data_IF_396836232628
#
_entry.id   IF_396836232628
#
_cell.length_a   1.000
_cell.length_b   1.000
_cell.length_c   1.000
_cell.angle_alpha   90.00
_cell.angle_beta   90.00
_cell.angle_gamma   90.00
#
_symmetry.space_group_name_H-M   'P 1'
#
loop_
_entity.id
_entity.type
_entity.pdbx_description
1 polymer ?
#
# COMPACT_ATOMS: atom_id res chain seq x y z
N UNK A 1 -59.09 -37.06 7.48
CA UNK A 1 -58.15 -37.68 6.32
C UNK A 1 -57.92 -35.87 5.93
N UNK A 2 -56.25 -35.92 5.81
CA UNK A 2 -55.28 -36.11 5.77
C UNK A 2 -55.03 -36.75 4.60
N UNK A 3 -54.14 -35.88 4.07
CA UNK A 3 -52.82 -36.29 3.10
C UNK A 3 -52.97 -35.55 2.14
N UNK A 4 -51.95 -34.00 2.48
CA UNK A 4 -50.69 -33.83 2.33
C UNK A 4 -49.97 -34.78 1.27
N UNK A 5 -49.08 -34.18 0.31
CA UNK A 5 -47.76 -34.25 -0.16
C UNK A 5 -47.10 -32.75 -1.15
N UNK A 6 -46.97 -31.91 -0.31
CA UNK A 6 -45.67 -31.92 -0.26
C UNK A 6 -44.21 -32.12 -1.27
N UNK A 7 -44.37 -31.26 -2.20
CA UNK A 7 -43.40 -30.88 -3.01
C UNK A 7 -42.23 -29.66 -2.23
N UNK A 8 -41.55 -30.04 -1.75
CA UNK A 8 -40.55 -29.71 -1.19
C UNK A 8 -39.33 -30.27 -2.03
N UNK A 9 -38.76 -29.64 -2.84
CA UNK A 9 -37.59 -29.80 -3.64
C UNK A 9 -36.53 -28.90 -4.69
N UNK A 10 -35.66 -28.81 -3.87
CA UNK A 10 -34.59 -27.97 -4.41
C UNK A 10 -34.09 -26.59 -4.24
N UNK A 11 -34.82 -25.55 -3.25
CA UNK A 11 -34.22 -24.49 -3.74
C UNK A 11 -33.23 -24.44 -2.59
N UNK A 12 -31.87 -25.49 -2.38
CA UNK A 12 -30.26 -25.57 -1.66
C UNK A 12 -29.95 -24.96 -2.31
N UNK A 13 -28.07 -24.30 -2.04
CA UNK A 13 -27.22 -23.32 -2.42
C UNK A 13 -26.84 -23.16 -3.30
N UNK A 14 -27.52 -23.57 -5.19
CA UNK A 14 -27.11 -23.35 -6.09
C UNK A 14 -27.36 -22.01 -6.61
N UNK A 15 -28.84 -21.61 -6.51
CA UNK A 15 -29.24 -20.48 -6.40
C UNK A 15 -28.67 -19.17 -5.88
N UNK A 16 -28.16 -19.53 -4.43
CA UNK A 16 -27.53 -18.14 -4.01
C UNK A 16 -25.67 -18.08 -4.85
N UNK A 17 -25.30 -19.18 -5.28
CA UNK A 17 -23.97 -18.65 -6.08
C UNK A 17 -23.91 -17.89 -7.30
N UNK A 18 -25.24 -17.96 -8.10
CA UNK A 18 -25.36 -16.96 -9.35
C UNK A 18 -25.96 -15.22 -8.66
N UNK A 19 -26.20 -15.49 -7.46
CA UNK A 19 -27.06 -14.55 -6.77
C UNK A 19 -25.84 -13.39 -6.46
N UNK A 20 -25.08 -13.83 -5.97
CA UNK A 20 -23.62 -13.84 -5.44
C UNK A 20 -22.54 -13.30 -6.47
N UNK A 21 -22.44 -13.52 -7.60
CA UNK A 21 -22.38 -13.74 -8.52
C UNK A 21 -22.53 -12.51 -9.46
N UNK A 22 -23.51 -12.47 -9.79
CA UNK A 22 -23.99 -10.92 -9.84
C UNK A 22 -23.85 -9.85 -9.19
N UNK A 23 -24.24 -10.06 -7.95
CA UNK A 23 -23.73 -9.15 -6.93
C UNK A 23 -22.19 -8.20 -7.26
N UNK A 24 -21.59 -9.72 -7.41
CA UNK A 24 -20.11 -9.24 -7.94
C UNK A 24 -19.44 -8.62 -9.02
N UNK A 25 -20.30 -8.89 -9.65
CA UNK A 25 -20.57 -8.61 -11.25
C UNK A 25 -20.96 -6.87 -11.15
N UNK A 26 -22.00 -6.60 -10.76
CA UNK A 26 -22.41 -5.62 -10.88
C UNK A 26 -21.52 -4.20 -9.99
N UNK A 27 -20.78 -4.75 -8.51
CA UNK A 27 -20.04 -4.23 -8.01
C UNK A 27 -19.06 -4.04 -9.23
N UNK A 28 -18.09 -4.89 -9.37
CA UNK A 28 -17.00 -4.16 -10.90
C UNK A 28 -17.64 -3.17 -11.14
N UNK A 29 -18.95 -3.01 -12.05
CA UNK A 29 -19.10 -2.57 -13.28
C UNK A 29 -19.20 -1.32 -12.99
N UNK A 30 -19.88 -1.38 -11.64
CA UNK A 30 -20.27 0.53 -10.72
C UNK A 30 -18.16 1.00 -10.58
N UNK A 31 -17.23 -0.05 -10.29
CA UNK A 31 -16.10 0.38 -9.96
C UNK A 31 -15.18 0.85 -11.07
N UNK A 32 -15.76 0.44 -12.35
CA UNK A 32 -15.78 0.90 -13.82
C UNK A 32 -15.52 2.19 -14.13
N UNK A 33 -17.16 1.96 -13.71
CA UNK A 33 -17.45 3.56 -14.43
C UNK A 33 -17.21 4.65 -13.23
N UNK A 34 -17.13 4.46 -11.86
CA UNK A 34 -16.47 5.71 -11.31
C UNK A 34 -14.61 5.57 -11.43
N UNK A 35 -14.25 4.51 -11.80
CA UNK A 35 -12.35 4.74 -12.05
C UNK A 35 -12.77 5.90 -13.31
N UNK A 36 -13.68 5.26 -14.91
CA UNK A 36 -13.95 6.08 -15.75
C UNK A 36 -13.58 7.36 -15.12
N UNK A 37 -15.18 8.34 -14.53
CA UNK A 37 -15.14 9.29 -14.29
C UNK A 37 -14.18 9.68 -13.41
N UNK A 38 -13.62 9.29 -12.34
CA UNK A 38 -12.12 9.98 -11.92
C UNK A 38 -11.07 10.39 -12.92
N UNK A 39 -10.61 8.93 -13.64
CA UNK A 39 -9.70 9.73 -14.38
C UNK A 39 -10.33 10.68 -15.38
N UNK A 40 -11.38 10.95 -16.11
CA UNK A 40 -11.94 11.86 -16.90
C UNK A 40 -11.50 13.13 -16.31
N UNK A 41 -12.00 13.17 -14.82
CA UNK A 41 -11.62 14.35 -13.77
C UNK A 41 -10.50 15.19 -13.73
N UNK A 42 -9.52 13.81 -13.33
CA UNK A 42 -7.82 14.37 -13.47
C UNK A 42 -7.16 14.14 -14.59
N UNK A 43 -7.51 13.60 -15.65
CA UNK A 43 -6.80 13.94 -17.11
C UNK A 43 -7.43 14.73 -18.17
N UNK A 44 -8.43 15.02 -18.02
CA UNK A 44 -9.65 15.73 -18.74
C UNK A 44 -9.91 15.37 -20.01
N UNK A 45 -9.50 13.80 -20.69
CA UNK A 45 -9.81 13.13 -21.54
C UNK A 45 -10.77 12.89 -22.02
N UNK A 46 -11.12 13.74 -23.45
CA UNK A 46 -12.61 13.88 -24.20
C UNK A 46 -13.11 11.74 -24.55
N UNK A 47 -12.37 10.94 -24.59
CA UNK A 47 -12.40 9.60 -24.97
C UNK A 47 -12.76 9.54 -23.84
N UNK A 48 -12.73 9.29 -22.41
CA UNK A 48 -13.57 9.25 -21.25
C UNK A 48 -14.89 9.73 -20.68
N UNK A 49 -15.38 10.59 -21.49
CA UNK A 49 -16.89 11.25 -21.76
C UNK A 49 -18.07 10.13 -21.72
N UNK A 50 -17.27 8.90 -23.26
CA UNK A 50 -18.14 8.15 -23.27
C UNK A 50 -18.59 6.53 -22.48
N UNK A 51 -19.72 6.94 -22.29
CA UNK A 51 -20.19 5.78 -21.15
C UNK A 51 -20.08 4.45 -21.73
N UNK A 52 -19.78 4.57 -23.03
CA UNK A 52 -19.89 2.80 -23.48
C UNK A 52 -18.32 2.34 -24.24
N UNK A 53 -17.11 3.19 -23.13
CA UNK A 53 -15.97 3.16 -23.32
C UNK A 53 -15.60 1.52 -23.14
N UNK A 54 -14.54 0.64 -23.83
CA UNK A 54 -14.94 -1.01 -23.12
C UNK A 54 -14.08 -0.97 -21.99
N UNK A 55 -13.80 -2.38 -21.40
CA UNK A 55 -13.44 -2.05 -19.96
C UNK A 55 -12.03 -2.22 -20.01
N UNK A 56 -11.60 -2.90 -21.04
CA UNK A 56 -10.27 -2.94 -21.43
C UNK A 56 -9.18 -1.34 -21.30
N UNK A 57 -9.96 -0.48 -21.99
CA UNK A 57 -9.98 0.71 -22.46
C UNK A 57 -9.61 1.66 -20.82
N UNK A 58 -10.84 1.50 -19.93
CA UNK A 58 -10.73 2.09 -19.20
C UNK A 58 -9.09 1.75 -18.27
N UNK A 59 -8.80 0.60 -18.55
CA UNK A 59 -7.96 0.12 -17.46
C UNK A 59 -6.54 0.71 -18.31
N UNK A 60 -6.77 0.41 -19.18
CA UNK A 60 -5.08 1.37 -20.08
C UNK A 60 -5.26 2.29 -19.83
N UNK A 61 -6.55 3.29 -19.75
CA UNK A 61 -5.92 4.77 -19.28
C UNK A 61 -5.81 4.66 -17.80
N UNK A 62 -6.58 3.67 -17.19
CA UNK A 62 -5.90 3.51 -15.46
C UNK A 62 -3.88 3.84 -15.55
N UNK A 63 -4.10 2.71 -16.29
CA UNK A 63 -2.54 2.20 -16.12
C UNK A 63 -1.43 3.32 -16.47
N UNK A 64 -2.01 3.67 -17.57
CA UNK A 64 -1.20 5.27 -18.35
C UNK A 64 -1.00 5.87 -17.44
N UNK A 65 -2.19 6.53 -16.12
CA UNK A 65 -2.15 7.80 -15.78
C UNK A 65 -0.99 7.46 -14.41
N UNK A 66 -1.32 5.78 -13.92
CA UNK A 66 -0.35 5.60 -12.97
C UNK A 66 0.88 5.62 -13.35
N UNK A 67 1.06 4.95 -14.39
CA UNK A 67 2.77 5.05 -14.71
C UNK A 67 3.58 6.91 -15.07
N UNK A 68 2.66 7.39 -15.61
CA UNK A 68 2.72 8.96 -15.58
C UNK A 68 2.77 9.49 -14.40
N UNK A 69 2.11 9.61 -13.03
CA UNK A 69 2.48 10.06 -11.97
C UNK A 69 3.46 9.19 -11.26
N UNK A 70 3.65 7.65 -11.20
CA UNK A 70 4.77 7.15 -10.77
C UNK A 70 6.33 7.81 -11.53
N UNK A 71 6.40 8.50 -12.45
CA UNK A 71 7.59 8.43 -13.27
C UNK A 71 7.56 9.73 -13.20
N UNK A 72 6.69 10.73 -12.39
CA UNK A 72 6.68 12.61 -12.42
C UNK A 72 7.55 12.69 -11.01
N UNK A 73 7.17 11.72 -9.94
CA UNK A 73 7.55 11.68 -8.39
C UNK A 73 7.35 9.98 -7.90
N UNK A 74 8.64 9.44 -7.54
CA UNK A 74 8.31 9.06 -6.14
C UNK A 74 7.36 9.42 -5.44
N UNK A 75 6.56 9.01 -4.37
CA UNK A 75 5.64 9.95 -3.26
C UNK A 75 6.51 10.47 -2.43
N UNK A 76 6.99 11.50 -3.23
CA UNK A 76 8.38 12.41 -2.28
C UNK A 76 7.63 13.13 -0.90
N UNK A 77 6.39 13.24 -0.91
CA UNK A 77 5.20 13.21 0.77
C UNK A 77 5.91 12.39 1.67
N UNK A 78 5.75 10.72 0.76
CA UNK A 78 5.73 9.74 1.86
C UNK A 78 7.48 9.46 2.31
N UNK A 79 8.10 9.36 0.89
CA UNK A 79 9.68 8.92 1.09
C UNK A 79 10.17 10.48 2.23
N UNK A 80 10.00 11.69 2.00
CA UNK A 80 10.45 12.67 2.74
C UNK A 80 9.74 12.68 3.95
N UNK A 81 8.74 12.39 4.26
CA UNK A 81 8.21 12.56 5.97
C UNK A 81 8.62 10.77 6.13
N UNK A 82 8.85 9.95 5.35
CA UNK A 82 9.50 8.78 6.31
C UNK A 82 11.37 9.34 6.57
N UNK A 83 11.58 10.04 5.91
CA UNK A 83 13.21 10.51 6.59
C UNK A 83 12.63 11.03 7.38
N UNK A 84 12.25 12.20 7.74
CA UNK A 84 11.84 12.97 8.37
C UNK A 84 11.44 12.37 9.69
N UNK A 85 10.69 11.61 9.62
CA UNK A 85 10.46 10.93 10.49
C UNK A 85 11.58 9.73 11.40
N UNK A 86 12.45 8.88 10.16
CA UNK A 86 13.31 8.66 10.58
C UNK A 86 14.71 9.37 11.11
N UNK A 87 14.94 10.37 10.95
CA UNK A 87 15.81 11.49 11.47
C UNK A 87 15.49 11.95 12.40
N UNK A 88 14.39 11.97 12.90
CA UNK A 88 13.47 12.72 13.95
C UNK A 88 13.95 11.48 15.11
N UNK A 89 13.56 10.46 15.41
CA UNK A 89 13.78 8.91 15.46
C UNK A 89 15.00 8.75 15.94
N UNK A 90 16.13 8.45 14.99
CA UNK A 90 17.64 8.81 15.27
C UNK A 90 17.92 10.12 15.96
N UNK A 91 18.01 10.93 16.11
CA UNK A 91 17.78 12.41 16.87
C UNK A 91 17.64 11.85 18.39
N UNK A 92 16.76 11.52 18.64
CA UNK A 92 15.80 11.38 19.91
C UNK A 92 16.45 10.07 20.70
N UNK A 93 17.40 9.02 19.53
CA UNK A 93 18.02 8.28 20.06
C UNK A 93 19.24 8.71 20.55
N UNK A 94 20.14 9.23 19.87
CA UNK A 94 21.27 9.97 20.40
C UNK A 94 21.32 11.18 21.19
N UNK A 95 20.11 11.10 21.58
CA UNK A 95 20.17 12.31 22.88
C UNK A 95 19.85 11.27 23.77
N UNK A 96 18.96 9.97 24.10
CA UNK A 96 18.87 9.13 24.89
C UNK A 96 20.27 8.80 25.22
N UNK A 97 20.96 8.53 24.29
CA UNK A 97 22.49 7.91 24.47
C UNK A 97 23.51 8.76 25.06
N UNK A 98 23.58 9.98 24.80
CA UNK A 98 24.14 11.07 25.21
C UNK A 98 23.78 11.41 26.38
N UNK A 99 23.13 11.43 27.13
CA UNK A 99 21.82 11.56 28.62
C UNK A 99 21.99 10.09 29.59
N UNK A 100 22.31 8.93 28.67
CA UNK A 100 22.98 7.80 29.98
C UNK A 100 24.08 7.62 29.40
N UNK A 101 25.25 8.38 28.37
CA UNK A 101 26.29 8.41 28.98
C UNK A 101 27.25 9.78 29.32
N UNK A 102 26.20 10.43 30.15
CA UNK A 102 26.35 11.29 31.22
C UNK A 102 26.14 10.76 32.43
N UNK A 103 24.92 10.55 32.87
CA UNK A 103 24.65 9.33 33.92
C UNK A 103 25.20 8.29 34.72
N UNK A 104 25.63 7.64 33.12
CA UNK A 104 26.75 6.25 33.37
C UNK A 104 27.52 6.53 34.12
N UNK A 105 27.65 5.39 34.89
CA UNK A 105 29.57 5.26 35.86
C UNK A 105 30.28 4.82 34.74
N UNK A 106 31.47 4.74 35.37
CA UNK A 106 32.80 5.05 34.36
C UNK A 106 33.11 4.10 33.57
N UNK A 107 32.69 2.73 34.38
CA UNK A 107 32.66 1.91 33.50
C UNK A 107 31.64 1.07 32.33
N UNK A 108 30.40 1.67 32.74
CA UNK A 108 29.25 1.06 31.77
C UNK A 108 29.32 2.32 30.43
N UNK A 109 30.02 3.49 31.37
CA UNK A 109 30.68 4.77 29.89
C UNK A 109 31.58 4.50 28.74
N UNK A 110 32.80 3.71 29.77
CA UNK A 110 33.60 3.02 28.76
C UNK A 110 33.41 1.53 28.18
N UNK A 111 32.71 0.54 28.62
CA UNK A 111 32.02 -0.45 27.60
C UNK A 111 31.00 0.17 26.26
N UNK A 112 29.96 0.98 26.60
CA UNK A 112 29.42 1.62 25.82
C UNK A 112 30.13 2.31 24.72
N UNK A 113 31.14 3.24 24.81
CA UNK A 113 32.07 3.57 23.93
C UNK A 113 32.58 2.61 22.97
N UNK A 114 33.10 1.41 24.06
CA UNK A 114 34.12 0.61 23.19
C UNK A 114 32.98 -0.25 22.50
N UNK A 115 31.86 -0.45 22.55
CA UNK A 115 30.82 -0.99 21.85
C UNK A 115 30.96 -0.53 20.60
N UNK A 116 30.58 0.58 20.32
CA UNK A 116 30.49 2.39 19.46
C UNK A 116 31.65 2.27 18.60
N UNK A 117 32.44 2.50 19.00
CA UNK A 117 33.60 1.91 18.39
C UNK A 117 34.23 1.21 17.29
N UNK A 118 33.33 -0.50 17.92
CA UNK A 118 33.80 -1.44 16.99
C UNK A 118 32.64 -1.56 15.93
N UNK A 119 31.31 -1.32 16.09
CA UNK A 119 30.43 -0.93 14.99
C UNK A 119 30.50 0.27 14.40
N UNK A 120 31.24 1.38 14.25
CA UNK A 120 31.39 2.65 13.55
C UNK A 120 33.36 2.87 12.94
N UNK A 121 33.55 1.65 13.02
CA UNK A 121 34.51 1.21 12.49
C UNK A 121 34.83 0.69 10.90
N UNK A 122 34.93 1.64 9.69
CA UNK A 122 34.63 1.37 8.78
C UNK A 122 35.11 -0.07 8.01
N UNK A 123 34.11 -0.51 7.66
CA UNK A 123 34.09 -2.54 7.15
C UNK A 123 35.16 -1.97 6.06
N UNK A 124 36.30 -2.71 5.82
CA UNK A 124 37.17 -2.31 5.08
C UNK A 124 36.32 -3.23 3.58
N UNK A 125 36.47 -2.60 2.36
CA UNK A 125 35.72 -3.51 1.05
C UNK A 125 36.41 -4.47 0.91
N UNK A 126 35.84 -5.34 0.51
CA UNK A 126 35.74 -6.90 0.50
C UNK A 126 36.71 -7.21 -0.96
N UNK A 127 37.57 -7.37 -0.76
CA UNK A 127 38.40 -7.53 -2.37
C UNK A 127 37.70 -8.47 -3.29
N UNK A 128 37.39 -7.60 -4.49
CA UNK A 128 36.62 -8.53 -6.08
C UNK A 128 37.61 -9.26 -6.38
N UNK A 129 36.99 -10.48 -6.83
CA UNK A 129 37.92 -11.67 -7.43
C UNK A 129 38.24 -10.68 -8.61
#
# INVERSE_FOLDING_TARGET
MVTRDRAENRDGPKMLKPLVEKRRRDRINRSLEELRLLLLERTRDQNLRNPKLEKAEILEFAVGYLRERSRVEPPAQDAEALASCYLSGFRECLLRLAAFAHDASPAARAQLFSALHGYLRPKLPRPEP
#
